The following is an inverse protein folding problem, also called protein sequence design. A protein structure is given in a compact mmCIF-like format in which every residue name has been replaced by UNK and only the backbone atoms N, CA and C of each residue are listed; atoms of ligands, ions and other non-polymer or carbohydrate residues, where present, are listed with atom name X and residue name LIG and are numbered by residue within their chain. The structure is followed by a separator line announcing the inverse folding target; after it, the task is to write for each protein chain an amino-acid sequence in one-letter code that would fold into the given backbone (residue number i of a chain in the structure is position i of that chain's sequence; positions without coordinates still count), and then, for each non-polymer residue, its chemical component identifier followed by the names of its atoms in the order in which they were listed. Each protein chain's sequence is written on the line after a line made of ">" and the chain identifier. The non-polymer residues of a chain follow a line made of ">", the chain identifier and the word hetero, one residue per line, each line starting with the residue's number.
data_IF_579782281045
#
_entry.id   IF_579782281045
#
_cell.length_a   1.000
_cell.length_b   1.000
_cell.length_c   1.000
_cell.angle_alpha   90.00
_cell.angle_beta   90.00
_cell.angle_gamma   90.00
#
_symmetry.space_group_name_H-M   'P 1'
#
loop_
_entity.id
_entity.type
_entity.pdbx_description
1 polymer ?
#
# COMPACT_ATOMS: atom_id res chain seq x y z
N UNK A 1 31.60 -62.25 14.64
CA UNK A 1 32.84 -61.40 15.49
C UNK A 1 31.73 -60.13 16.24
N UNK A 2 31.76 -60.37 17.40
CA UNK A 2 31.07 -59.60 18.70
C UNK A 2 31.72 -59.49 19.98
N UNK A 3 32.81 -58.35 20.14
CA UNK A 3 33.00 -57.97 21.55
C UNK A 3 32.73 -56.64 21.81
N UNK A 4 32.98 -56.37 23.10
CA UNK A 4 31.69 -55.97 24.33
C UNK A 4 31.87 -54.41 24.65
N UNK A 5 30.38 -54.21 24.99
CA UNK A 5 30.50 -52.58 25.83
C UNK A 5 31.18 -52.72 27.20
N UNK A 6 31.89 -51.35 27.36
CA UNK A 6 32.44 -51.17 28.78
C UNK A 6 30.43 -50.14 29.64
N UNK A 7 31.09 -51.01 30.99
CA UNK A 7 30.20 -50.30 32.17
C UNK A 7 30.77 -49.21 32.06
N UNK A 8 30.15 -48.02 32.59
CA UNK A 8 30.13 -46.58 33.35
C UNK A 8 29.55 -46.38 34.25
N UNK A 9 29.88 -46.12 35.91
CA UNK A 9 29.33 -45.83 36.94
C UNK A 9 29.52 -44.72 37.38
N UNK A 10 28.69 -44.48 37.75
CA UNK A 10 27.73 -42.93 38.64
C UNK A 10 28.70 -42.14 39.06
N UNK A 11 28.62 -40.93 39.02
CA UNK A 11 28.41 -39.61 39.92
C UNK A 11 27.38 -38.99 40.32
N UNK A 12 26.37 -38.95 40.71
CA UNK A 12 25.72 -38.08 41.32
C UNK A 12 25.99 -37.24 42.23
N UNK A 13 26.07 -35.89 41.58
CA UNK A 13 26.11 -34.77 42.71
C UNK A 13 25.15 -34.14 43.01
N UNK A 14 24.34 -34.12 44.36
CA UNK A 14 23.47 -33.79 45.51
C UNK A 14 23.60 -32.44 45.20
N UNK A 15 23.04 -31.56 44.82
CA UNK A 15 23.48 -29.89 45.26
C UNK A 15 21.88 -29.62 45.77
N UNK A 16 22.08 -29.47 47.43
CA UNK A 16 21.11 -28.72 48.18
C UNK A 16 21.28 -26.91 48.09
N UNK A 17 20.27 -26.85 47.58
CA UNK A 17 19.88 -25.12 47.89
C UNK A 17 19.36 -24.56 48.82
N UNK A 18 19.84 -24.22 49.91
CA UNK A 18 19.32 -23.63 50.93
C UNK A 18 18.14 -22.12 50.85
N UNK A 19 16.91 -22.74 51.65
CA UNK A 19 15.42 -21.36 50.97
C UNK A 19 16.26 -20.35 51.86
N UNK A 20 16.70 -19.23 51.21
CA UNK A 20 16.98 -17.73 51.84
C UNK A 20 15.23 -16.86 51.61
N UNK A 21 14.57 -16.75 52.20
CA UNK A 21 13.74 -15.21 52.44
C UNK A 21 14.74 -14.24 52.50
N UNK A 22 14.63 -13.30 51.40
CA UNK A 22 15.45 -12.25 51.52
C UNK A 22 14.32 -11.51 51.17
N UNK A 23 14.04 -10.50 52.14
CA UNK A 23 13.22 -9.11 52.74
C UNK A 23 13.15 -8.19 51.33
N UNK A 24 12.23 -8.01 51.02
CA UNK A 24 11.73 -6.69 49.91
C UNK A 24 12.12 -5.77 50.44
N UNK A 25 13.20 -4.99 50.06
CA UNK A 25 13.33 -3.74 50.29
C UNK A 25 12.62 -2.87 49.26
N UNK A 26 11.84 -1.96 50.12
CA UNK A 26 10.88 -1.39 49.31
C UNK A 26 11.99 0.26 49.03
N UNK A 27 12.53 0.41 48.17
CA UNK A 27 13.34 1.76 48.52
C UNK A 27 14.22 1.78 46.65
N UNK A 28 13.06 1.56 45.51
CA UNK A 28 13.10 2.44 44.40
C UNK A 28 12.27 3.62 43.95
N UNK A 29 13.42 4.39 43.89
CA UNK A 29 11.93 5.68 43.40
C UNK A 29 11.48 5.91 42.15
N UNK A 30 10.78 6.37 42.26
CA UNK A 30 9.28 6.35 41.54
C UNK A 30 10.10 6.67 40.09
N UNK A 31 9.60 4.89 39.21
CA UNK A 31 9.56 5.43 38.00
C UNK A 31 8.11 6.57 37.36
N UNK A 32 8.10 7.22 36.90
CA UNK A 32 6.97 8.52 36.53
C UNK A 32 6.33 7.24 35.39
N UNK A 33 5.21 7.07 35.01
CA UNK A 33 4.51 6.25 33.72
C UNK A 33 5.21 7.00 32.79
N UNK A 34 5.90 6.06 32.44
CA UNK A 34 6.40 6.79 30.76
C UNK A 34 5.28 7.57 30.09
N UNK A 35 5.27 8.67 29.76
CA UNK A 35 4.67 9.67 28.40
C UNK A 35 5.18 8.66 27.60
N UNK A 36 4.35 8.21 26.89
CA UNK A 36 4.47 8.02 25.59
C UNK A 36 4.36 9.07 24.50
N UNK A 37 5.54 10.03 24.59
CA UNK A 37 5.44 10.87 23.30
C UNK A 37 5.24 10.37 22.33
N UNK A 38 3.84 10.45 21.79
CA UNK A 38 3.93 10.52 20.48
C UNK A 38 4.53 11.61 19.87
N UNK A 39 5.67 11.41 19.22
CA UNK A 39 6.33 11.98 18.35
C UNK A 39 5.30 12.43 17.10
N UNK A 40 4.46 13.54 16.91
CA UNK A 40 4.08 14.39 16.27
C UNK A 40 4.80 14.31 14.91
N UNK A 41 5.15 13.42 14.05
CA UNK A 41 5.87 13.33 12.91
C UNK A 41 5.53 14.77 12.09
N UNK A 42 6.14 15.89 12.11
CA UNK A 42 5.78 17.20 11.18
C UNK A 42 5.77 16.76 9.98
N UNK A 43 4.42 16.86 9.06
CA UNK A 43 4.43 16.76 7.52
C UNK A 43 5.63 17.28 6.72
N UNK A 44 5.99 16.54 6.08
CA UNK A 44 6.98 16.11 4.84
C UNK A 44 6.57 17.78 4.53
N UNK A 45 7.61 18.62 4.13
CA UNK A 45 7.33 19.93 2.88
C UNK A 45 7.82 19.65 1.76
N UNK A 46 6.88 20.20 1.26
CA UNK A 46 7.22 19.48 -0.54
C UNK A 46 8.23 19.68 -1.12
N UNK A 47 8.99 18.84 -1.57
CA UNK A 47 10.36 19.18 -2.30
C UNK A 47 10.45 20.24 -3.35
N UNK A 48 12.17 21.28 -2.56
CA UNK A 48 11.75 22.85 -3.30
C UNK A 48 11.64 22.76 -4.91
N UNK A 49 11.07 23.60 -5.58
CA UNK A 49 11.73 24.17 -7.14
C UNK A 49 12.78 23.68 -7.72
N UNK A 50 13.72 23.42 -8.51
CA UNK A 50 14.36 22.96 -9.54
C UNK A 50 14.89 23.50 -10.78
N UNK A 51 13.52 23.62 -11.20
CA UNK A 51 13.12 23.83 -12.58
C UNK A 51 11.96 25.10 -13.21
N UNK A 52 11.26 24.33 -14.39
CA UNK A 52 10.23 25.37 -14.74
C UNK A 52 8.95 24.34 -13.91
N UNK A 53 8.13 24.72 -13.89
CA UNK A 53 6.33 23.80 -13.52
C UNK A 53 6.34 23.10 -14.41
N UNK A 54 6.02 21.70 -13.97
CA UNK A 54 5.03 21.06 -14.60
C UNK A 54 3.99 20.00 -13.72
N UNK A 55 3.30 19.63 -14.14
CA UNK A 55 2.55 18.69 -13.17
C UNK A 55 2.25 17.12 -13.94
N UNK A 56 2.50 16.22 -13.08
CA UNK A 56 1.67 14.83 -13.71
C UNK A 56 0.81 13.76 -13.47
N UNK A 57 0.43 13.08 -14.09
CA UNK A 57 -0.69 11.94 -13.76
C UNK A 57 0.32 10.80 -14.16
N UNK A 58 -0.68 9.41 -13.41
CA UNK A 58 -0.31 8.31 -13.54
C UNK A 58 -0.94 7.76 -15.01
N UNK A 59 0.60 7.15 -15.56
CA UNK A 59 0.15 6.74 -16.88
C UNK A 59 -1.29 5.41 -17.08
N UNK A 60 -0.67 4.66 -15.87
CA UNK A 60 -1.90 3.21 -15.65
C UNK A 60 -1.75 2.85 -14.34
N UNK A 61 -2.60 4.08 -13.60
CA UNK A 61 -3.52 3.85 -12.45
C UNK A 61 -3.55 2.66 -11.61
N UNK A 62 -4.32 1.56 -12.78
CA UNK A 62 -4.98 0.43 -12.40
C UNK A 62 -3.95 -0.31 -11.92
N UNK A 63 -2.55 -0.38 -12.54
CA UNK A 63 -1.49 -1.17 -11.80
C UNK A 63 -0.73 -0.62 -10.68
N UNK A 64 -1.36 0.33 -10.76
CA UNK A 64 -0.56 1.00 -8.96
C UNK A 64 -0.97 0.43 -7.55
N UNK A 65 -0.47 0.03 -7.07
CA UNK A 65 -0.97 -0.45 -5.90
C UNK A 65 0.15 -0.02 -4.60
N UNK A 66 -0.01 -0.48 -3.19
CA UNK A 66 0.49 -0.30 -2.05
C UNK A 66 1.93 -0.70 -2.02
N UNK A 67 2.55 -2.15 -2.74
CA UNK A 67 3.90 -2.60 -2.44
C UNK A 67 4.30 -2.25 -3.87
N UNK A 68 4.13 -1.66 -4.34
CA UNK A 68 4.83 -0.63 -5.91
C UNK A 68 6.04 0.04 -5.41
N UNK A 69 7.13 0.07 -5.57
CA UNK A 69 8.40 1.23 -5.75
C UNK A 69 8.45 1.74 -7.07
N UNK A 70 8.16 1.23 -8.39
CA UNK A 70 8.19 2.03 -9.11
C UNK A 70 6.82 2.37 -9.92
N UNK A 71 6.85 3.96 -10.26
CA UNK A 71 5.64 4.78 -10.65
C UNK A 71 5.67 4.96 -12.64
N UNK A 72 5.10 4.79 -13.38
CA UNK A 72 4.98 5.45 -14.49
C UNK A 72 4.11 6.70 -14.72
N UNK A 73 4.82 7.74 -14.85
CA UNK A 73 3.96 8.99 -15.06
C UNK A 73 4.04 9.80 -16.29
N UNK A 74 3.09 10.24 -16.64
CA UNK A 74 3.09 11.23 -17.33
C UNK A 74 3.02 12.76 -17.19
N UNK A 75 4.34 13.43 -17.36
CA UNK A 75 4.41 14.61 -17.34
C UNK A 75 4.66 15.83 -17.99
N UNK A 76 3.74 16.76 -17.66
CA UNK A 76 3.40 18.27 -18.71
C UNK A 76 3.65 19.65 -18.03
N UNK A 77 4.17 19.74 -18.78
CA UNK A 77 5.00 21.67 -18.45
C UNK A 77 3.73 22.19 -18.63
N UNK A 78 3.53 23.40 -17.77
CA UNK A 78 2.84 24.08 -17.48
C UNK A 78 2.91 25.24 -18.44
N UNK A 79 4.28 26.05 -18.82
CA UNK A 79 4.08 27.27 -19.51
C UNK A 79 4.46 26.95 -20.85
N UNK A 80 3.72 27.99 -21.63
CA UNK A 80 4.13 27.94 -22.82
C UNK A 80 5.13 27.61 -23.74
N UNK A 81 4.95 26.76 -24.44
CA UNK A 81 6.00 25.77 -24.79
C UNK A 81 5.94 25.30 -26.67
N UNK A 82 5.04 25.58 -27.41
CA UNK A 82 4.58 25.92 -28.97
C UNK A 82 4.03 24.09 -28.85
N UNK A 83 4.50 23.34 -27.70
CA UNK A 83 3.45 22.02 -28.15
C UNK A 83 4.61 20.69 -27.65
N UNK A 84 5.15 21.66 -26.59
CA UNK A 84 6.01 20.34 -26.26
C UNK A 84 6.70 20.58 -24.71
N UNK A 85 6.73 19.52 -23.94
CA UNK A 85 6.89 19.49 -22.46
C UNK A 85 8.68 20.12 -22.23
N UNK A 86 9.06 19.45 -23.12
CA UNK A 86 10.99 19.19 -23.12
C UNK A 86 11.53 18.57 -22.16
N UNK A 87 12.58 18.97 -22.01
CA UNK A 87 13.21 17.91 -21.15
C UNK A 87 12.75 18.28 -19.50
N UNK A 88 12.58 17.09 -19.05
CA UNK A 88 12.08 16.72 -17.38
C UNK A 88 13.39 16.40 -16.81
N UNK A 89 13.15 17.06 -15.36
CA UNK A 89 14.50 17.15 -14.79
C UNK A 89 13.83 16.07 -13.60
N UNK A 90 15.03 15.67 -12.97
CA UNK A 90 15.23 14.32 -12.17
C UNK A 90 13.99 14.44 -11.27
N UNK A 91 12.81 13.77 -11.09
CA UNK A 91 11.93 13.75 -10.23
C UNK A 91 13.00 13.92 -8.16
N UNK A 92 11.99 14.82 -7.90
CA UNK A 92 12.33 14.65 -6.27
C UNK A 92 10.89 14.57 -5.17
N UNK A 93 11.37 13.73 -4.55
CA UNK A 93 10.27 13.07 -3.66
C UNK A 93 10.22 12.83 -2.13
N UNK A 94 9.43 13.64 -1.19
CA UNK A 94 9.42 13.64 0.04
C UNK A 94 8.63 12.57 0.26
N UNK A 95 8.86 12.10 1.25
CA UNK A 95 8.09 11.05 2.10
C UNK A 95 7.81 11.36 3.59
N UNK A 96 6.31 11.08 3.80
CA UNK A 96 5.83 11.25 5.21
C UNK A 96 5.13 10.06 5.40
N UNK A 97 4.34 10.09 6.48
CA UNK A 97 3.95 8.95 7.04
C UNK A 97 2.39 8.43 6.43
N UNK A 98 1.64 9.50 5.30
CA UNK A 98 0.11 8.78 4.99
C UNK A 98 0.50 9.74 3.23
N UNK A 99 1.59 10.46 3.21
CA UNK A 99 1.67 10.88 1.27
C UNK A 99 3.04 10.48 1.08
N UNK A 100 3.25 10.72 -0.36
CA UNK A 100 4.60 10.38 -1.04
C UNK A 100 4.34 11.83 -2.35
N UNK A 101 5.08 12.39 -1.71
CA UNK A 101 5.31 14.39 -2.47
C UNK A 101 6.31 14.22 -3.28
N UNK A 102 5.46 14.20 -4.90
CA UNK A 102 6.48 14.02 -6.25
C UNK A 102 6.51 15.34 -6.59
N UNK A 103 7.71 15.59 -7.16
CA UNK A 103 8.05 17.09 -7.88
C UNK A 103 8.90 16.53 -9.28
N UNK A 104 8.02 17.20 -10.34
CA UNK A 104 8.45 17.27 -11.82
C UNK A 104 8.59 17.74 -12.23
N UNK A 105 10.19 19.24 -12.34
CA UNK A 105 9.72 20.02 -12.95
C UNK A 105 10.46 19.87 -14.58
N UNK A 106 10.96 20.41 -15.33
CA UNK A 106 11.44 20.75 -16.53
C UNK A 106 12.33 21.50 -16.66
N UNK A 107 13.12 21.49 -17.45
CA UNK A 107 14.56 22.57 -17.57
C UNK A 107 13.98 23.84 -18.50
N UNK A 108 14.42 24.61 -18.73
CA UNK A 108 14.00 26.30 -19.15
C UNK A 108 14.30 26.53 -20.28
N UNK A 109 13.68 26.28 -20.75
CA UNK A 109 13.19 26.82 -22.09
C UNK A 109 14.23 27.40 -23.15
N UNK A 110 14.37 27.38 -24.12
CA UNK A 110 15.48 28.36 -24.46
C UNK A 110 15.21 28.99 -25.98
N UNK A 111 14.85 30.37 -25.70
CA UNK A 111 14.38 30.76 -26.90
C UNK A 111 12.57 31.69 -26.28
N UNK A 112 12.72 33.32 -27.32
CA UNK A 112 11.63 34.60 -26.18
C UNK A 112 10.08 33.79 -26.82
N UNK A 113 9.98 32.84 -27.87
CA UNK A 113 8.60 33.46 -27.64
C UNK A 113 7.78 32.01 -28.19
N UNK A 114 7.24 31.56 -27.78
CA UNK A 114 6.02 30.19 -27.33
C UNK A 114 5.03 30.88 -27.74
N UNK A 115 4.01 29.40 -28.37
CA UNK A 115 2.65 29.64 -28.56
C UNK A 115 1.89 28.57 -27.27
N UNK A 116 0.59 28.69 -27.15
CA UNK A 116 0.14 28.04 -25.94
C UNK A 116 -0.63 27.46 -26.40
N UNK A 117 -0.84 26.39 -27.20
CA UNK A 117 -1.73 25.34 -27.83
C UNK A 117 -2.02 24.37 -26.82
N UNK A 118 -1.29 23.95 -25.11
CA UNK A 118 -0.89 22.64 -24.48
C UNK A 118 0.14 22.31 -25.10
N UNK A 119 0.78 21.52 -24.21
CA UNK A 119 1.77 21.09 -24.76
C UNK A 119 2.00 19.57 -24.30
N UNK A 120 2.81 18.37 -25.08
CA UNK A 120 2.31 16.87 -25.37
C UNK A 120 2.61 16.32 -23.35
N UNK A 121 2.67 15.11 -23.45
CA UNK A 121 2.94 14.31 -21.96
C UNK A 121 4.11 13.26 -22.16
N UNK A 122 5.30 13.53 -21.14
CA UNK A 122 6.51 13.01 -21.74
C UNK A 122 6.42 11.72 -20.57
N UNK A 123 6.47 10.78 -20.98
CA UNK A 123 6.44 9.10 -19.80
C UNK A 123 7.69 9.66 -19.26
N UNK A 124 7.71 9.18 -17.93
CA UNK A 124 9.04 8.82 -16.75
C UNK A 124 8.76 7.68 -15.87
N UNK A 125 9.60 7.00 -15.83
CA UNK A 125 9.97 6.16 -14.48
C UNK A 125 9.98 6.83 -13.34
N UNK A 126 9.57 6.84 -12.27
CA UNK A 126 10.47 7.34 -10.87
C UNK A 126 10.42 6.06 -10.08
N UNK A 127 11.21 5.89 -9.42
CA UNK A 127 11.61 4.81 -8.57
C UNK A 127 11.93 5.36 -7.49
N UNK A 128 10.99 4.68 -6.41
CA UNK A 128 10.71 5.45 -5.11
C UNK A 128 11.61 4.17 -3.83
N UNK A 129 12.20 5.17 -2.79
CA UNK A 129 13.04 4.51 -1.95
C UNK A 129 11.85 3.21 -1.33
N UNK A 130 10.62 3.86 -1.29
CA UNK A 130 9.82 3.09 -0.44
C UNK A 130 8.85 2.32 -1.03
N UNK A 131 8.44 1.34 -0.80
CA UNK A 131 7.08 1.27 -1.39
C UNK A 131 6.04 1.89 -0.97
N UNK A 132 5.09 2.17 -1.60
CA UNK A 132 3.68 3.20 -1.41
C UNK A 132 3.62 3.19 -0.08
N UNK A 133 2.85 2.11 0.27
CA UNK A 133 2.06 1.52 1.39
C UNK A 133 0.85 2.32 1.58
N UNK A 134 0.33 2.47 2.35
CA UNK A 134 -0.89 3.16 3.40
C UNK A 134 -1.03 4.80 2.84
N UNK A 135 0.32 5.30 1.40
CA UNK A 135 0.26 6.94 1.46
C UNK A 135 -0.34 6.83 0.42
N UNK A 136 -0.70 8.34 0.02
CA UNK A 136 -1.02 8.90 -1.59
C UNK A 136 -0.23 9.40 -1.81
N UNK A 137 -0.11 9.34 -3.47
CA UNK A 137 0.80 9.90 -4.32
C UNK A 137 0.08 11.19 -4.66
N UNK A 138 1.06 12.36 -4.48
CA UNK A 138 0.44 13.65 -4.36
C UNK A 138 1.48 14.70 -5.26
N UNK A 139 1.36 15.75 -6.39
CA UNK A 139 1.82 16.28 -6.77
C UNK A 139 2.52 17.80 -6.04
N UNK A 140 3.38 17.43 -6.10
CA UNK A 140 4.02 18.51 -5.71
C UNK A 140 4.01 20.02 -6.15
N UNK A 141 3.30 20.47 -7.41
CA UNK A 141 3.18 21.12 -8.51
C UNK A 141 1.79 21.44 -7.93
N UNK A 142 0.71 21.14 -7.17
CA UNK A 142 -0.52 21.31 -7.19
C UNK A 142 -0.85 21.74 -5.47
N UNK A 143 0.10 21.30 -4.98
CA UNK A 143 0.14 22.20 -3.65
C UNK A 143 0.43 23.30 -3.32
N UNK A 144 1.75 24.03 -4.33
CA UNK A 144 2.23 25.52 -4.13
C UNK A 144 2.68 25.85 -5.06
N UNK A 145 3.08 27.21 -5.52
CA UNK A 145 3.67 27.87 -6.92
C UNK A 145 2.60 27.80 -8.05
N UNK A 146 2.78 28.38 -9.55
CA UNK A 146 2.20 28.06 -10.88
C UNK A 146 0.71 26.96 -10.61
N UNK A 147 0.99 25.87 -10.47
CA UNK A 147 0.29 25.27 -11.21
C UNK A 147 -1.22 24.97 -9.88
N UNK A 148 -1.38 25.47 -8.70
CA UNK A 148 -2.31 25.57 -7.87
C UNK A 148 -3.49 26.01 -8.07
N UNK A 149 -3.61 26.91 -9.17
CA UNK A 149 -4.66 27.53 -9.50
C UNK A 149 -5.47 27.03 -11.02
N UNK A 150 -4.56 26.03 -12.05
CA UNK A 150 -4.82 26.01 -12.77
C UNK A 150 -5.66 24.24 -13.07
N UNK A 151 -6.56 24.25 -14.34
CA UNK A 151 -7.35 22.96 -14.17
C UNK A 151 -6.42 22.08 -13.72
N UNK A 152 -5.86 21.29 -13.82
CA UNK A 152 -4.59 20.48 -13.46
C UNK A 152 -4.57 19.95 -12.20
N UNK A 153 -4.54 21.55 -11.73
CA UNK A 153 -4.64 20.92 -10.05
C UNK A 153 -5.75 20.93 -9.48
N UNK A 154 -6.73 20.48 -10.16
CA UNK A 154 -8.66 20.89 -8.90
C UNK A 154 -8.05 19.74 -7.55
N UNK A 155 -7.13 18.95 -7.59
CA UNK A 155 -6.50 18.17 -6.62
C UNK A 155 -4.99 17.75 -6.79
N UNK A 156 -4.30 17.88 -5.35
CA UNK A 156 -3.25 17.35 -5.54
C UNK A 156 -2.89 16.33 -5.46
N UNK A 157 -3.46 15.71 -4.97
CA UNK A 157 -4.03 13.98 -4.94
C UNK A 157 -4.05 13.42 -6.28
N UNK A 158 -2.71 12.76 -6.75
CA UNK A 158 -3.19 11.88 -7.69
C UNK A 158 -3.29 10.14 -7.43
N UNK A 159 -3.35 10.00 -6.62
CA UNK A 159 -3.48 8.64 -6.58
C UNK A 159 -4.15 8.24 -4.88
N UNK A 160 -5.23 7.67 -4.72
CA UNK A 160 -5.62 7.38 -2.51
C UNK A 160 -5.01 6.42 -2.72
N UNK A 161 -4.21 5.42 -1.39
CA UNK A 161 -4.15 4.33 -1.24
C UNK A 161 -5.11 3.50 -0.77
N UNK A 162 -5.45 2.34 -1.38
CA UNK A 162 -5.90 1.85 -0.82
C UNK A 162 -5.62 0.79 0.63
N UNK A 163 -4.70 1.08 1.01
CA UNK A 163 -4.31 0.30 2.58
C UNK A 163 -4.32 1.50 3.48
N UNK A 164 -4.29 2.66 2.94
CA UNK A 164 -4.50 3.63 3.79
C UNK A 164 -5.41 2.99 5.38
N UNK A 165 -4.66 3.35 6.75
CA UNK A 165 -5.27 3.15 7.70
C UNK A 165 -5.19 1.19 7.86
N UNK A 166 -4.43 0.86 6.93
CA UNK A 166 -4.20 -0.79 7.38
C UNK A 166 -3.39 -1.22 8.22
N UNK A 167 -4.30 -2.65 9.16
CA UNK A 167 -3.52 -2.80 10.31
C UNK A 167 -3.80 -4.69 10.00
N UNK A 168 -3.08 -5.13 11.42
CA UNK A 168 -3.26 -6.87 11.71
C UNK A 168 -4.40 -7.37 11.98
N UNK A 169 -5.27 -5.99 12.12
CA UNK A 169 -6.82 -6.26 13.26
C UNK A 169 -7.68 -6.67 11.93
N UNK A 170 -8.46 -7.90 11.94
CA UNK A 170 -9.47 -8.04 10.56
C UNK A 170 -10.52 -7.80 11.09
N UNK A 171 -11.51 -7.07 10.49
CA UNK A 171 -12.87 -6.36 11.24
C UNK A 171 -13.90 -7.82 10.86
N UNK A 172 -14.65 -8.18 12.11
CA UNK A 172 -15.91 -8.25 12.32
C UNK A 172 -16.70 -7.63 11.54
N UNK A 173 -16.43 -7.83 10.11
CA UNK A 173 -17.99 -7.05 9.09
C UNK A 173 -18.73 -8.36 8.61
N UNK A 174 -19.66 -8.24 8.82
CA UNK A 174 -21.49 -8.51 8.98
C UNK A 174 -21.78 -8.10 7.44
N UNK A 175 -21.63 -9.38 6.28
CA UNK A 175 -21.78 -9.11 4.61
C UNK A 175 -23.63 -8.85 5.18
N UNK A 176 -24.08 -7.81 4.40
CA UNK A 176 -24.89 -7.89 3.50
C UNK A 176 -25.72 -8.88 2.44
N UNK A 177 -26.68 -9.56 2.00
CA UNK A 177 -27.04 -10.85 1.55
C UNK A 177 -26.87 -9.95 0.01
N UNK A 178 -26.80 -9.10 -0.30
CA UNK A 178 -27.04 -8.39 -1.95
C UNK A 178 -25.88 -7.16 -1.83
N UNK A 179 -25.13 -7.14 -2.51
CA UNK A 179 -24.17 -6.22 -2.72
C UNK A 179 -23.21 -6.20 -4.30
N UNK A 180 -22.55 -5.51 -4.74
CA UNK A 180 -21.60 -5.43 -5.69
C UNK A 180 -20.01 -4.66 -5.24
N UNK A 181 -19.33 -5.13 -5.82
CA UNK A 181 -18.23 -4.45 -5.65
C UNK A 181 -16.95 -4.46 -7.06
N UNK A 182 -15.89 -3.60 -7.26
CA UNK A 182 -14.75 -3.75 -7.84
C UNK A 182 -13.86 -4.38 -7.45
N UNK A 183 -13.07 -5.51 -7.88
CA UNK A 183 -11.76 -6.12 -7.39
C UNK A 183 -10.36 -5.81 -8.12
N UNK A 184 -9.53 -5.82 -7.54
CA UNK A 184 -8.14 -5.56 -8.39
C UNK A 184 -7.50 -6.73 -7.28
N UNK A 185 -7.16 -7.48 -7.66
CA UNK A 185 -6.53 -8.49 -7.53
C UNK A 185 -5.08 -9.01 -8.22
N UNK A 186 -3.74 -8.76 -7.19
CA UNK A 186 -2.76 -8.73 -7.70
C UNK A 186 -1.52 -9.33 -7.75
N UNK A 187 -1.78 -10.39 -6.22
CA UNK A 187 -0.65 -11.02 -5.95
C UNK A 187 -0.49 -12.55 -5.96
N UNK A 188 0.16 -13.43 -5.65
CA UNK A 188 -0.01 -14.71 -6.34
C UNK A 188 0.43 -15.12 -7.48
N UNK A 189 0.27 -16.85 -7.48
CA UNK A 189 0.24 -17.44 -9.07
C UNK A 189 -0.79 -18.00 -8.93
N UNK A 190 -2.16 -16.91 -8.82
CA UNK A 190 -3.67 -17.53 -9.08
C UNK A 190 -4.11 -17.72 -9.66
N UNK A 191 -5.59 -18.28 -10.04
CA UNK A 191 -6.66 -18.11 -11.30
C UNK A 191 -7.23 -17.03 -11.21
N UNK A 192 -7.24 -16.30 -10.16
CA UNK A 192 -7.84 -14.94 -9.67
C UNK A 192 -7.44 -13.86 -9.73
N UNK A 193 -6.62 -13.71 -10.79
CA UNK A 193 -5.91 -12.56 -11.28
C UNK A 193 -6.16 -11.40 -12.06
N UNK A 194 -6.52 -9.95 -11.83
CA UNK A 194 -6.94 -8.97 -12.32
C UNK A 194 -8.02 -8.24 -11.43
N UNK A 195 -8.69 -7.24 -12.67
CA UNK A 195 -9.72 -6.81 -11.79
C UNK A 195 -11.20 -7.28 -12.79
N UNK A 196 -12.04 -7.08 -11.46
CA UNK A 196 -13.12 -7.97 -11.88
C UNK A 196 -14.71 -6.80 -10.63
N UNK A 197 -15.18 -6.48 -11.90
CA UNK A 197 -16.77 -6.17 -11.20
C UNK A 197 -17.50 -7.43 -10.85
N UNK A 198 -17.84 -7.91 -9.41
CA UNK A 198 -18.21 -8.68 -8.55
C UNK A 198 -19.79 -7.92 -8.24
N UNK A 199 -20.55 -9.68 -8.22
CA UNK A 199 -21.83 -9.17 -7.86
C UNK A 199 -22.02 -10.27 -7.29
N UNK A 200 -22.42 -10.28 -5.96
CA UNK A 200 -23.02 -11.09 -4.57
C UNK A 200 -24.48 -11.05 -4.46
N UNK A 201 -25.30 -11.87 -4.61
CA UNK A 201 -26.58 -11.73 -4.31
C UNK A 201 -26.70 -13.35 -3.34
N UNK A 202 -27.67 -13.26 -2.35
CA UNK A 202 -28.31 -14.51 -0.94
C UNK A 202 -26.65 -14.50 -0.59
N UNK A 203 -25.73 -13.84 -0.46
CA UNK A 203 -24.22 -14.15 0.20
C UNK A 203 -23.43 -14.73 -0.68
N UNK A 204 -24.09 -15.46 -1.64
CA UNK A 204 -22.92 -16.46 -2.88
C UNK A 204 -22.73 -15.13 -4.27
N UNK A 205 -21.54 -15.33 -4.76
CA UNK A 205 -21.10 -14.16 -6.44
C UNK A 205 -22.00 -15.18 -7.13
N UNK A 206 -22.98 -13.92 -7.66
CA UNK A 206 -23.71 -14.40 -8.68
C UNK A 206 -23.26 -14.09 -10.38
N UNK A 207 -22.18 -12.85 -10.37
CA UNK A 207 -22.20 -12.56 -11.53
C UNK A 207 -20.64 -11.90 -11.46
N UNK A 208 -19.61 -12.16 -12.38
CA UNK A 208 -18.32 -11.57 -11.84
C UNK A 208 -17.84 -11.51 -13.59
N UNK A 209 -17.63 -10.04 -14.18
CA UNK A 209 -17.16 -9.52 -15.01
C UNK A 209 -15.62 -8.95 -14.90
N UNK A 210 -14.77 -9.17 -15.93
CA UNK A 210 -13.63 -8.77 -15.85
C UNK A 210 -13.46 -7.24 -16.28
N UNK A 211 -12.52 -6.18 -16.05
CA UNK A 211 -12.26 -5.12 -16.30
C UNK A 211 -11.01 -4.71 -16.83
N UNK A 212 -10.82 -4.92 -17.94
CA UNK A 212 -9.27 -4.92 -18.92
C UNK A 212 -9.29 -5.65 -19.75
N UNK A 213 -7.88 -5.93 -20.61
CA UNK A 213 -8.53 -6.60 -21.52
C UNK A 213 -7.52 -8.08 -20.82
N UNK A 214 -8.06 -9.31 -21.47
CA UNK A 214 -7.78 -10.73 -21.45
C UNK A 214 -7.54 -11.13 -19.73
N UNK A 215 -8.78 -10.95 -19.07
CA UNK A 215 -9.00 -12.33 -17.85
C UNK A 215 -10.01 -13.44 -18.16
N UNK A 216 -9.89 -13.96 -19.39
CA UNK A 216 -10.67 -14.83 -19.68
C UNK A 216 -10.80 -16.22 -18.50
N UNK A 217 -12.00 -16.84 -18.24
CA UNK A 217 -11.60 -17.94 -17.57
C UNK A 217 -12.54 -17.93 -16.28
N UNK A 218 -12.34 -16.72 -15.68
CA UNK A 218 -12.92 -16.64 -13.70
C UNK A 218 -14.41 -16.68 -14.32
N UNK A 219 -14.83 -17.48 -13.30
CA UNK A 219 -15.80 -17.79 -12.99
C UNK A 219 -16.53 -17.60 -11.50
N UNK A 220 -17.61 -17.26 -11.64
CA UNK A 220 -18.53 -16.77 -10.22
C UNK A 220 -17.96 -17.80 -8.76
N UNK A 221 -17.70 -19.33 -9.39
CA UNK A 221 -17.79 -19.75 -8.46
C UNK A 221 -15.97 -19.34 -7.96
N UNK A 222 -15.11 -19.39 -8.58
CA UNK A 222 -13.48 -19.54 -8.64
C UNK A 222 -13.58 -17.65 -7.65
N UNK A 223 -14.70 -17.40 -7.78
CA UNK A 223 -14.41 -15.67 -7.15
C UNK A 223 -14.93 -15.71 -6.19
N UNK A 224 -14.14 -15.16 -4.64
CA UNK A 224 -14.28 -14.80 -3.88
C UNK A 224 -15.29 -13.80 -3.41
N UNK A 225 -16.15 -13.89 -2.11
CA UNK A 225 -17.15 -12.89 -2.05
C UNK A 225 -15.89 -11.58 -0.97
N UNK A 226 -16.68 -10.46 -0.30
CA UNK A 226 -15.51 -9.99 0.52
C UNK A 226 -15.23 -10.37 1.77
N UNK A 227 -16.43 -11.95 2.18
CA UNK A 227 -16.36 -11.92 3.43
C UNK A 227 -15.64 -13.59 3.57
N UNK A 228 -15.39 -14.12 2.28
CA UNK A 228 -14.37 -15.36 1.89
C UNK A 228 -13.11 -14.76 2.05
N UNK A 229 -12.47 -13.82 1.42
CA UNK A 229 -11.15 -13.25 1.95
C UNK A 229 -11.11 -12.33 3.17
N UNK A 230 -11.82 -11.93 3.73
CA UNK A 230 -11.67 -12.02 5.73
C UNK A 230 -11.73 -13.35 6.25
N UNK A 231 -12.33 -14.22 5.84
CA UNK A 231 -12.10 -15.73 6.24
C UNK A 231 -10.95 -16.38 6.30
N UNK A 232 -10.27 -16.30 4.80
CA UNK A 232 -8.91 -16.51 4.40
C UNK A 232 -7.71 -15.86 5.20
N UNK A 233 -7.90 -13.81 5.41
CA UNK A 233 -7.41 -13.74 5.97
C UNK A 233 -7.28 -14.31 7.60
N UNK A 234 -8.43 -14.05 8.02
CA UNK A 234 -8.31 -15.18 9.14
C UNK A 234 -7.63 -16.21 9.71
N UNK A 235 -7.77 -17.04 8.99
CA UNK A 235 -7.13 -18.36 8.64
C UNK A 235 -5.76 -18.27 8.32
N UNK A 236 -5.07 -17.02 7.67
CA UNK A 236 -3.63 -16.80 7.39
C UNK A 236 -2.96 -16.30 9.01
N UNK A 237 -3.70 -15.01 9.74
CA UNK A 237 -3.16 -14.65 10.58
C UNK A 237 -2.75 -15.75 11.82
N UNK A 238 -2.94 -16.85 12.12
CA UNK A 238 -2.18 -17.66 13.00
C UNK A 238 -0.54 -18.09 12.87
N UNK A 239 -0.18 -17.88 11.63
CA UNK A 239 0.67 -18.23 11.03
C UNK A 239 1.69 -17.32 10.15
N UNK A 240 1.18 -16.34 9.46
CA UNK A 240 1.49 -15.75 8.64
C UNK A 240 1.30 -14.17 8.90
N UNK A 241 1.47 -13.11 8.15
CA UNK A 241 1.16 -11.76 8.34
C UNK A 241 0.04 -11.54 7.38
N UNK A 242 -0.78 -10.49 7.76
CA UNK A 242 -2.08 -9.67 7.30
C UNK A 242 -2.04 -8.47 7.48
N UNK A 243 -3.02 -7.32 6.52
CA UNK A 243 -3.15 -6.19 6.76
C UNK A 243 -4.41 -6.18 6.03
N UNK A 244 -5.26 -5.35 6.58
CA UNK A 244 -6.41 -5.20 6.26
C UNK A 244 -6.83 -3.54 6.78
N UNK A 245 -7.54 -2.82 5.47
CA UNK A 245 -7.94 -1.46 5.84
C UNK A 245 -9.41 -1.65 5.43
N UNK A 246 -9.93 -0.52 6.34
CA UNK A 246 -11.78 -0.69 5.90
C UNK A 246 -11.89 0.79 5.81
N UNK A 247 -13.07 1.49 5.41
CA UNK A 247 -13.82 2.35 5.32
C UNK A 247 -14.37 2.91 6.19
N UNK A 248 -14.97 3.93 6.61
CA UNK A 248 -15.71 4.56 8.02
C UNK A 248 -16.82 3.56 8.17
N UNK A 249 -17.56 2.88 7.19
CA UNK A 249 -18.47 2.02 7.31
C UNK A 249 -18.22 0.51 7.87
N UNK A 250 -16.72 0.33 7.99
CA UNK A 250 -15.83 -0.84 8.15
C UNK A 250 -16.14 -1.71 6.78
N UNK A 251 -16.58 -1.47 5.51
CA UNK A 251 -16.02 -2.26 4.04
C UNK A 251 -14.37 -1.93 4.08
N UNK A 252 -14.16 -3.53 3.88
CA UNK A 252 -12.51 -3.99 3.54
C UNK A 252 -12.66 -3.03 2.30
N UNK A 253 -11.46 -2.14 1.88
CA UNK A 253 -10.61 -1.60 1.28
C UNK A 253 -9.62 -2.28 0.77
N UNK A 254 -8.46 -2.72 1.33
CA UNK A 254 -7.46 -3.66 1.14
C UNK A 254 -7.39 -4.54 2.07
N UNK A 255 -6.90 -5.91 1.49
CA UNK A 255 -6.90 -7.43 1.88
C UNK A 255 -5.30 -7.63 1.52
N UNK A 256 -4.49 -7.79 2.23
CA UNK A 256 -3.35 -8.16 2.09
C UNK A 256 -2.71 -9.49 2.90
N UNK A 257 -2.82 -10.57 1.92
CA UNK A 257 -1.82 -11.88 3.33
C UNK A 257 -1.26 -12.52 2.59
N UNK A 258 -0.18 -13.16 3.98
CA UNK A 258 0.76 -13.25 3.43
C UNK A 258 0.84 -14.76 4.75
N UNK A 259 0.55 -16.04 3.93
CA UNK A 259 0.27 -17.07 4.92
C UNK A 259 1.20 -17.63 5.37
N UNK A 260 2.66 -18.11 4.32
CA UNK A 260 3.88 -18.64 4.50
C UNK A 260 4.88 -17.25 4.14
N UNK A 261 5.56 -16.99 5.59
CA UNK A 261 6.63 -15.90 5.24
C UNK A 261 7.81 -16.44 4.60
N UNK A 262 7.96 -15.36 2.96
CA UNK A 262 8.94 -15.89 2.54
C UNK A 262 9.39 -16.58 1.79
N UNK A 263 7.51 -17.73 1.33
CA UNK A 263 7.28 -17.92 0.24
C UNK A 263 6.95 -17.41 -1.10
N UNK A 264 6.89 -17.55 -2.22
CA UNK A 264 7.12 -16.58 -3.44
C UNK A 264 5.69 -15.76 -4.48
N UNK A 265 4.96 -17.01 -3.67
CA UNK A 265 3.88 -17.23 -4.90
C UNK A 265 2.72 -17.23 -3.89
N UNK A 266 2.40 -17.34 -2.73
CA UNK A 266 1.36 -17.95 -1.89
C UNK A 266 0.66 -16.51 -0.85
N UNK A 267 0.92 -15.45 -1.70
CA UNK A 267 0.39 -13.76 -1.48
C UNK A 267 -0.96 -14.34 -1.77
N UNK A 268 -1.97 -13.65 -1.46
CA UNK A 268 -2.89 -13.14 -2.03
C UNK A 268 -3.42 -11.38 -1.65
N UNK A 269 -3.22 -10.42 -2.39
CA UNK A 269 -3.34 -9.32 -1.97
C UNK A 269 -4.64 -8.56 -2.74
N UNK A 270 -5.34 -7.79 -2.05
CA UNK A 270 -7.06 -7.49 -3.04
C UNK A 270 -7.05 -5.92 -2.44
N UNK A 271 -7.19 -5.07 -3.76
CA UNK A 271 -8.21 -4.03 -3.46
C UNK A 271 -9.28 -4.25 -3.78
N UNK A 272 -9.96 -3.09 -3.04
CA UNK A 272 -11.72 -3.31 -3.04
C UNK A 272 -12.09 -1.78 -3.64
N UNK A 273 -12.95 -1.34 -4.47
CA UNK A 273 -13.42 -0.11 -5.36
C UNK A 273 -14.81 -0.15 -5.32
N UNK A 274 -15.56 0.75 -5.67
CA UNK A 274 -17.23 0.97 -5.88
C UNK A 274 -17.94 -0.18 -5.25
N UNK A 275 -18.00 -0.40 -3.88
CA UNK A 275 -18.78 -1.05 -3.20
C UNK A 275 -19.82 -0.52 -2.86
N UNK A 276 -21.17 -1.21 -2.90
CA UNK A 276 -22.90 -0.86 -3.62
C UNK A 276 -23.45 -2.03 -2.48
N UNK A 277 -24.27 -1.37 -1.42
CA UNK A 277 -25.56 -2.65 -0.80
C UNK A 277 -26.44 -2.69 -2.18
N UNK A 278 -26.98 -3.89 -2.52
CA UNK A 278 -28.06 -4.16 -3.41
C UNK A 278 -29.30 -4.28 -2.86
#
# INVERSE_FOLDING_TARGET
>A
MALPRPAIVAALALTLFAAGCGEVSTDQPGIAPGSSTVTSHEPADPPATVGEAATWQLQQPEFVNPHAQGLMVEVTRLGCSGGETGEVLEPQVAYDNDRIIIRTDVAPLTGDTYTCQGNDAVPVEIQLEQSIGGRDLVDAACLEGEAVTTADCTDAVRWTSPSRGATSEIPDWEPPADYSFVVTSGCGERAFIGRFAVTVTAGAVSAVEPIGESYAGVTAEMTPTLSDMLDEARAAAEQGTVEVAVDDAGVPRWIDIDPIPNAIDDESCYAISDYRQL
#
